data_IF_600990123024
#
_entry.id   IF_600990123024
#
_cell.length_a   1.000
_cell.length_b   1.000
_cell.length_c   1.000
_cell.angle_alpha   90.00
_cell.angle_beta   90.00
_cell.angle_gamma   90.00
#
_symmetry.space_group_name_H-M   'P 1'
#
loop_
_entity.id
_entity.type
_entity.pdbx_description
1 polymer ?
#
# COMPACT_ATOMS: atom_id res chain seq x y z
N UNK A 1 12.42 7.60 -22.11
CA UNK A 1 10.71 6.46 -22.11
C UNK A 1 11.43 5.51 -21.45
N UNK A 2 10.48 4.82 -20.53
CA UNK A 2 10.81 3.89 -20.14
C UNK A 2 9.85 2.50 -21.32
N UNK A 3 10.11 1.50 -21.84
CA UNK A 3 9.20 1.39 -22.59
C UNK A 3 8.66 0.05 -22.11
N UNK A 4 7.47 -0.53 -22.51
CA UNK A 4 6.09 -1.47 -22.15
C UNK A 4 6.84 -2.75 -21.02
N UNK A 5 8.05 -2.64 -21.52
CA UNK A 5 8.95 -3.94 -20.39
C UNK A 5 9.39 -3.67 -19.28
N UNK A 6 9.16 -2.22 -18.95
CA UNK A 6 10.00 -1.98 -17.29
C UNK A 6 8.85 -1.65 -16.58
N UNK A 7 8.89 -3.17 -15.61
CA UNK A 7 8.43 -3.68 -14.57
C UNK A 7 7.20 -3.75 -14.33
N UNK A 8 6.66 -4.80 -14.33
CA UNK A 8 5.04 -5.01 -14.27
C UNK A 8 5.10 -6.21 -12.47
N UNK A 9 5.73 -5.54 -11.77
CA UNK A 9 5.89 -5.87 -10.58
C UNK A 9 6.06 -5.30 -9.70
N UNK A 10 4.96 -5.09 -8.59
CA UNK A 10 5.30 -4.58 -6.99
C UNK A 10 5.83 -5.08 -6.15
N UNK A 11 6.78 -5.03 -5.59
CA UNK A 11 7.44 -5.55 -4.79
C UNK A 11 7.23 -4.35 -3.50
N UNK A 12 6.47 -4.54 -2.08
CA UNK A 12 6.05 -3.87 -1.15
C UNK A 12 7.21 -4.80 0.09
N UNK A 13 8.20 -3.81 0.58
CA UNK A 13 9.05 -4.19 1.86
C UNK A 13 8.65 -3.83 2.80
N UNK A 14 8.71 -5.16 3.39
CA UNK A 14 8.78 -5.14 5.46
C UNK A 14 7.18 -5.25 5.67
N UNK A 15 6.35 -6.02 5.67
CA UNK A 15 5.13 -6.50 6.53
C UNK A 15 5.11 -7.68 6.73
N UNK A 16 4.58 -8.45 7.59
CA UNK A 16 3.90 -9.74 8.42
C UNK A 16 2.78 -10.31 6.68
N UNK A 17 3.28 -11.50 6.19
CA UNK A 17 1.92 -11.93 5.36
C UNK A 17 1.19 -12.75 6.30
N UNK A 18 -0.26 -12.24 6.15
CA UNK A 18 -1.10 -12.96 6.37
C UNK A 18 -2.38 -13.54 6.00
N UNK A 19 -2.31 -14.96 6.31
CA UNK A 19 -3.56 -15.83 6.13
C UNK A 19 -4.08 -17.01 6.62
N UNK A 20 -5.34 -16.77 6.87
CA UNK A 20 -6.09 -18.24 7.24
C UNK A 20 -5.73 -18.03 9.24
N UNK A 21 -7.24 -17.77 9.44
CA UNK A 21 -8.29 -17.62 10.78
C UNK A 21 -7.41 -16.57 11.92
N UNK A 22 -8.17 -16.50 13.32
CA UNK A 22 -7.90 -15.35 13.53
C UNK A 22 -6.77 -14.85 14.66
N UNK A 23 -6.06 -14.06 14.77
CA UNK A 23 -5.62 -13.98 16.41
C UNK A 23 -5.70 -12.95 16.72
N UNK A 24 -5.66 -12.42 17.81
CA UNK A 24 -5.73 -11.46 18.83
C UNK A 24 -4.76 -10.62 18.95
N UNK A 25 -4.21 -9.83 17.99
CA UNK A 25 -2.70 -9.15 18.19
C UNK A 25 -3.26 -7.51 18.30
N UNK A 26 -3.12 -6.84 19.61
CA UNK A 26 -2.65 -5.75 19.75
C UNK A 26 -1.95 -4.92 19.09
N UNK A 27 -2.43 -3.36 18.63
CA UNK A 27 -1.82 -2.73 17.80
C UNK A 27 -0.26 -2.70 18.12
N UNK A 28 0.36 -2.90 17.10
CA UNK A 28 2.21 -2.79 16.43
C UNK A 28 2.81 -3.93 15.31
N UNK A 29 2.06 -3.77 14.12
CA UNK A 29 2.69 -3.90 13.00
C UNK A 29 2.94 -2.43 12.66
N UNK A 30 3.77 -1.93 12.49
CA UNK A 30 3.80 -0.19 11.89
C UNK A 30 4.55 -0.53 11.00
N UNK A 31 3.58 -0.64 9.37
CA UNK A 31 4.16 0.26 7.88
C UNK A 31 3.47 1.38 8.29
N UNK A 32 4.70 2.62 8.01
CA UNK A 32 3.97 4.26 7.49
C UNK A 32 2.91 3.93 6.54
N UNK A 33 2.66 2.80 5.76
CA UNK A 33 1.62 3.12 5.05
C UNK A 33 2.13 3.89 3.31
N UNK A 34 3.74 3.74 3.60
CA UNK A 34 4.50 4.09 2.46
C UNK A 34 3.93 3.02 0.78
N UNK A 35 4.27 1.82 1.43
CA UNK A 35 3.60 0.64 -0.01
C UNK A 35 2.60 0.87 -0.45
N UNK A 36 1.67 1.05 0.34
CA UNK A 36 0.24 1.69 -0.12
C UNK A 36 0.20 3.13 -0.91
N UNK A 37 1.13 3.99 -0.35
CA UNK A 37 1.69 4.82 -1.39
C UNK A 37 1.92 4.98 -2.43
N UNK A 38 2.97 3.79 -2.77
CA UNK A 38 3.91 3.85 -3.72
C UNK A 38 2.41 3.08 -4.75
N UNK A 39 1.97 1.72 -4.39
CA UNK A 39 0.76 0.94 -5.11
C UNK A 39 -0.35 2.44 -5.54
N UNK A 40 -0.75 2.60 -4.64
CA UNK A 40 -1.56 3.96 -4.81
C UNK A 40 -0.90 5.03 -5.59
N UNK A 41 -0.04 5.59 -5.97
CA UNK A 41 0.84 6.31 -6.96
C UNK A 41 0.96 5.66 -8.81
N UNK A 42 1.04 4.07 -8.60
CA UNK A 42 1.43 3.56 -9.19
C UNK A 42 0.07 3.34 -10.50
N UNK A 43 -1.27 2.70 -9.70
CA UNK A 43 -2.38 3.06 -9.79
C UNK A 43 -2.99 4.09 -10.38
N UNK A 44 -3.27 5.49 -9.73
CA UNK A 44 -3.43 6.32 -10.26
C UNK A 44 -2.99 6.60 -11.64
N UNK A 45 -1.26 6.20 -11.82
CA UNK A 45 -0.37 6.45 -13.06
C UNK A 45 -0.71 5.85 -14.33
N UNK A 46 -1.89 5.00 -14.19
CA UNK A 46 -2.18 3.73 -14.72
C UNK A 46 -0.91 2.76 -15.23
N UNK A 47 0.25 2.80 -14.57
CA UNK A 47 1.62 1.53 -14.76
C UNK A 47 0.57 0.36 -14.35
N UNK A 48 -0.48 0.13 -13.24
CA UNK A 48 -0.54 -1.05 -12.68
C UNK A 48 -2.08 -0.66 -12.75
N UNK A 49 -2.42 -2.30 -13.01
CA UNK A 49 -4.12 -2.59 -12.66
C UNK A 49 -4.47 -3.45 -12.02
N UNK A 50 -5.84 -3.72 -11.68
CA UNK A 50 -6.11 -5.20 -10.98
C UNK A 50 -5.67 -6.35 -11.68
N UNK A 51 -5.57 -6.71 -12.81
CA UNK A 51 -4.56 -7.78 -13.06
C UNK A 51 -3.21 -7.78 -13.30
N UNK A 52 -2.68 -6.83 -12.59
CA UNK A 52 -1.39 -6.51 -11.91
C UNK A 52 -0.88 -7.51 -10.27
N UNK A 53 -0.36 -8.67 -10.87
CA UNK A 53 -0.28 -9.38 -9.49
C UNK A 53 1.06 -8.44 -8.32
N UNK A 54 0.68 -8.46 -7.39
CA UNK A 54 0.98 -7.90 -6.31
C UNK A 54 1.86 -9.30 -5.64
N UNK A 55 3.02 -8.99 -5.69
CA UNK A 55 3.47 -10.63 -4.66
C UNK A 55 5.00 -9.81 -3.65
N UNK A 56 4.98 -10.61 -2.60
CA UNK A 56 5.72 -10.41 -1.47
C UNK A 56 6.57 -11.94 -1.07
N UNK A 57 7.72 -10.71 -0.73
CA UNK A 57 8.45 -12.24 0.15
C UNK A 57 8.85 -11.93 1.74
N UNK A 58 8.69 -13.08 2.72
CA UNK A 58 8.81 -12.85 3.96
C UNK A 58 9.41 -13.90 4.65
N UNK A 59 9.98 -14.20 5.38
CA UNK A 59 10.07 -15.42 6.63
C UNK A 59 8.96 -15.91 7.07
N UNK A 60 9.34 -17.40 7.25
CA UNK A 60 8.32 -18.47 7.06
C UNK A 60 7.50 -17.75 8.62
N UNK A 61 8.50 -17.77 9.66
CA UNK A 61 7.76 -17.04 10.99
C UNK A 61 6.97 -15.85 10.31
N UNK A 62 7.09 -15.07 9.75
CA UNK A 62 6.53 -13.65 9.62
C UNK A 62 4.86 -13.90 8.48
N UNK A 63 4.83 -15.49 8.51
CA UNK A 63 3.44 -15.70 7.87
C UNK A 63 2.02 -16.11 8.94
N UNK A 64 1.57 -15.24 9.31
CA UNK A 64 0.25 -15.19 10.45
C UNK A 64 -0.85 -15.66 10.02
N UNK A 65 -1.90 -16.36 10.88
CA UNK A 65 -3.10 -16.65 10.10
C UNK A 65 -3.74 -15.42 9.94
N UNK A 66 -5.05 -15.69 9.27
CA UNK A 66 -6.07 -13.64 8.89
C UNK A 66 -6.04 -13.65 9.84
N UNK A 67 -5.97 -12.17 9.03
CA UNK A 67 -6.84 -10.70 10.15
C UNK A 67 -7.98 -11.14 9.27
N UNK A 68 -9.29 -10.90 10.23
CA UNK A 68 -10.46 -10.16 10.21
C UNK A 68 -10.55 -9.42 8.67
N UNK A 69 -11.64 -9.32 7.61
CA UNK A 69 -11.83 -8.52 6.66
C UNK A 69 -11.44 -7.25 7.20
N UNK A 70 -12.85 -7.17 7.81
CA UNK A 70 -13.36 -5.57 8.55
C UNK A 70 -12.29 -5.22 9.88
N UNK A 71 -10.70 -5.69 9.32
CA UNK A 71 -9.86 -4.71 10.25
C UNK A 71 -9.16 -3.88 9.03
N UNK A 72 -9.29 -4.71 7.30
CA UNK A 72 -8.87 -4.33 6.70
C UNK A 72 -8.75 -2.97 6.45
N UNK A 73 -8.36 -1.82 6.16
CA UNK A 73 -8.26 -0.80 5.52
C UNK A 73 -8.71 -0.52 4.24
N UNK A 74 -9.33 0.24 3.56
CA UNK A 74 -9.29 0.28 2.18
C UNK A 74 -8.12 0.52 1.28
N UNK A 75 -7.54 0.87 1.96
CA UNK A 75 -5.64 1.18 1.35
C UNK A 75 -5.23 0.27 1.63
N UNK A 76 -5.24 -0.62 1.95
CA UNK A 76 -4.46 -2.30 1.96
C UNK A 76 -4.62 -2.81 0.87
N UNK A 77 -3.77 -3.45 0.55
CA UNK A 77 -3.10 -3.86 -0.70
C UNK A 77 -3.08 -5.41 -0.68
N UNK A 78 -4.14 -6.21 -0.85
CA UNK A 78 -4.04 -7.96 -1.03
C UNK A 78 -3.47 -8.42 -2.06
N UNK A 79 -2.35 -9.21 -1.34
CA UNK A 79 -1.27 -10.03 -2.24
C UNK A 79 -2.08 -11.19 -2.51
N UNK A 80 -1.39 -11.36 -4.37
CA UNK A 80 -1.74 -12.30 -4.92
C UNK A 80 -0.68 -13.52 -4.60
N UNK A 81 0.81 -13.61 -4.51
CA UNK A 81 1.64 -14.38 -4.11
C UNK A 81 2.22 -13.87 -2.85
N UNK A 82 2.50 -14.92 -2.44
CA UNK A 82 3.63 -14.87 -0.71
C UNK A 82 4.93 -16.21 -1.26
N UNK A 83 6.07 -15.28 -1.60
CA UNK A 83 6.91 -16.20 -1.09
C UNK A 83 7.83 -16.02 0.21
N UNK A 84 8.13 -17.78 1.06
CA UNK A 84 8.78 -17.68 1.76
C UNK A 84 9.93 -18.57 1.49
N UNK A 85 11.09 -18.47 2.32
CA UNK A 85 12.51 -19.70 2.09
C UNK A 85 11.98 -20.92 1.78
N UNK A 86 11.05 -21.39 2.21
CA UNK A 86 10.60 -22.82 2.07
C UNK A 86 9.61 -23.10 1.20
N UNK A 87 8.75 -22.28 1.08
CA UNK A 87 7.29 -22.14 -0.10
C UNK A 87 6.91 -21.32 -1.07
N UNK A 88 6.06 -21.43 -1.77
CA UNK A 88 5.46 -19.92 -2.76
C UNK A 88 4.08 -20.41 -2.24
N UNK A 89 3.02 -19.72 -1.68
CA UNK A 89 1.93 -19.37 -1.50
C UNK A 89 1.04 -18.68 -2.25
N UNK A 90 0.17 -19.12 -2.93
CA UNK A 90 -0.93 -18.59 -3.50
C UNK A 90 -2.26 -18.32 -2.90
N UNK A 91 -2.72 -16.54 -2.97
CA UNK A 91 -4.04 -16.36 -1.58
C UNK A 91 -4.87 -16.55 -2.26
N UNK A 92 -5.28 -16.54 -3.41
CA UNK A 92 -6.49 -16.82 -4.16
C UNK A 92 -7.13 -15.76 -3.77
N UNK A 93 -7.14 -14.38 -3.13
CA UNK A 93 -8.09 -13.47 -2.33
C UNK A 93 -8.85 -13.02 -3.25
N UNK A 94 -10.02 -13.33 -3.01
CA UNK A 94 -11.19 -11.78 -3.57
C UNK A 94 -11.60 -11.02 -2.93
N UNK A 95 -10.16 -9.77 -2.11
CA UNK A 95 -10.42 -8.84 -1.67
C UNK A 95 -9.87 -7.98 -2.77
N UNK A 96 -11.00 -6.92 -3.08
CA UNK A 96 -10.61 -5.83 -4.35
C UNK A 96 -9.18 -4.85 -4.52
N UNK A 97 -8.46 -5.17 -5.13
CA UNK A 97 -7.25 -3.88 -4.97
C UNK A 97 -7.51 -2.42 -4.63
N UNK A 98 -6.45 -1.57 -4.50
CA UNK A 98 -7.18 -0.15 -4.67
C UNK A 98 -6.80 0.05 -5.64
N UNK A 99 -7.95 1.41 -5.80
CA UNK A 99 -7.92 1.80 -6.82
C UNK A 99 -7.41 3.14 -7.33
N UNK A 100 -6.07 3.85 -6.64
CA UNK A 100 -5.11 4.85 -6.69
C UNK A 100 -5.12 5.73 -4.88
N UNK A 101 -4.96 6.47 -4.93
CA UNK A 101 -4.55 7.43 -3.94
C UNK A 101 -6.32 7.85 -2.89
N UNK A 102 -6.16 7.52 -1.69
CA UNK A 102 -7.66 7.90 -0.83
C UNK A 102 -6.74 9.46 -0.15
N UNK A 103 -7.03 10.24 -1.03
CA UNK A 103 -6.09 11.65 -0.17
C UNK A 103 -7.12 12.24 0.96
N UNK A 104 -8.24 11.65 1.02
CA UNK A 104 -8.98 11.82 2.24
C UNK A 104 -8.33 11.34 3.95
N UNK A 105 -7.87 10.15 3.44
CA UNK A 105 -6.72 9.54 4.47
C UNK A 105 -5.50 10.11 4.62
N UNK A 106 -4.94 10.86 3.75
CA UNK A 106 -3.40 11.33 4.01
C UNK A 106 -3.90 12.76 4.65
N UNK A 107 -3.09 12.85 6.05
CA UNK A 107 -2.93 13.76 6.80
C UNK A 107 -2.24 15.21 6.21
N UNK A 108 -2.59 16.52 6.85
CA UNK A 108 -1.29 17.00 6.13
C UNK A 108 0.28 17.05 6.62
N UNK A 109 0.56 16.40 7.49
CA UNK A 109 1.39 16.39 7.70
C UNK A 109 2.42 15.57 6.99
N UNK A 110 1.63 14.35 6.99
CA UNK A 110 2.30 13.18 5.69
C UNK A 110 2.74 14.22 4.41
N UNK A 111 1.34 15.07 4.02
CA UNK A 111 1.40 15.51 2.66
C UNK A 111 2.66 16.87 2.96
N UNK A 112 3.21 17.13 3.96
CA UNK A 112 4.00 17.71 3.98
C UNK A 112 5.71 17.48 4.29
N UNK A 113 5.85 16.24 4.47
CA UNK A 113 6.75 15.34 4.12
C UNK A 113 6.76 14.46 3.56
N UNK A 114 6.11 14.43 2.35
CA UNK A 114 6.54 13.27 1.42
C UNK A 114 6.04 14.11 0.13
N UNK A 115 7.50 14.79 -0.97
CA UNK A 115 7.42 15.90 -1.85
C UNK A 115 6.34 15.28 -3.15
N UNK A 116 6.72 14.06 -3.25
CA UNK A 116 6.11 13.97 -4.90
C UNK A 116 4.63 13.57 -4.68
N UNK A 117 3.82 13.43 -3.47
CA UNK A 117 2.66 13.48 -2.71
C UNK A 117 1.64 14.50 -3.03
N UNK A 118 2.83 15.84 -2.21
CA UNK A 118 2.17 17.21 -2.70
C UNK A 118 1.94 17.43 -4.21
N UNK A 119 3.05 17.30 -5.01
CA UNK A 119 3.24 17.06 -6.56
C UNK A 119 2.12 16.93 -6.96
N UNK A 120 2.17 15.14 -7.07
CA UNK A 120 0.99 14.57 -7.33
C UNK A 120 -0.69 15.27 -7.07
N UNK A 121 -0.69 16.07 -5.84
CA UNK A 121 -2.11 16.47 -5.10
C UNK A 121 -2.17 18.07 -6.25
N UNK A 122 -1.04 18.59 -6.28
CA UNK A 122 -1.29 19.88 -6.79
C UNK A 122 -1.65 19.49 -8.34
N UNK A 123 -0.63 18.68 -8.81
CA UNK A 123 -0.79 18.78 -10.62
C UNK A 123 -2.72 18.32 -10.47
N UNK A 124 -3.12 17.81 -10.14
CA UNK A 124 -4.32 16.80 -9.81
C UNK A 124 -5.70 17.64 -10.09
N UNK A 125 -4.99 18.97 -8.73
CA UNK A 125 -6.18 19.77 -8.47
C UNK A 125 -6.18 20.69 -9.73
N UNK A 126 -4.87 21.20 -10.78
CA UNK A 126 -4.86 21.70 -11.57
C UNK A 126 -5.69 21.45 -12.86
N UNK A 127 -5.10 20.08 -12.78
CA UNK A 127 -6.19 19.14 -14.23
C UNK A 127 -7.29 19.25 -13.93
N UNK A 128 -7.67 19.00 -12.95
CA UNK A 128 -9.17 18.88 -12.75
C UNK A 128 -10.28 20.33 -11.85
N UNK A 129 -9.17 21.30 -11.79
CA UNK A 129 -10.06 22.29 -11.18
C UNK A 129 -10.55 22.25 -9.91
N UNK A 130 -10.52 20.66 -9.40
CA UNK A 130 -11.57 20.83 -8.07
C UNK A 130 -10.21 20.36 -7.14
N UNK A 131 -10.56 20.74 -5.65
CA UNK A 131 -10.00 20.53 -4.33
C UNK A 131 -9.48 19.33 -3.93
N UNK A 132 -8.64 18.95 -3.92
CA UNK A 132 -8.59 17.37 -3.57
C UNK A 132 -8.66 17.45 -1.63
N UNK A 133 -9.96 16.49 -0.91
CA UNK A 133 -9.66 16.08 0.37
C UNK A 133 -8.64 16.06 0.92
N UNK A 134 -8.27 16.55 2.16
CA UNK A 134 -7.37 15.86 2.66
C UNK A 134 -7.84 15.71 4.24
N UNK A 135 -7.11 14.07 4.88
CA UNK A 135 -7.50 13.43 6.25
C UNK A 135 -7.34 15.00 7.04
N UNK A 136 -7.28 13.83 8.40
CA UNK A 136 -7.25 14.42 9.95
C UNK A 136 -5.86 14.79 9.81
N UNK A 137 -5.13 15.56 10.88
CA UNK A 137 -4.18 16.07 11.58
C UNK A 137 -3.46 14.39 12.28
N UNK A 138 -2.47 14.11 12.05
CA UNK A 138 -2.05 13.03 12.65
C UNK A 138 -0.41 13.63 13.40
N UNK A 139 -0.04 13.07 14.50
CA UNK A 139 1.30 12.54 15.15
C UNK A 139 2.07 11.71 13.92
N UNK A 140 3.17 12.51 13.49
CA UNK A 140 3.82 11.42 12.92
C UNK A 140 5.21 10.91 13.27
N UNK A 141 5.46 9.65 13.66
CA UNK A 141 7.09 9.39 13.79
C UNK A 141 8.39 10.31 13.58
N UNK A 142 9.19 10.38 14.35
CA UNK A 142 10.01 11.22 13.91
C UNK A 142 10.83 10.59 12.64
N UNK A 143 11.07 11.19 11.57
CA UNK A 143 11.61 11.05 10.40
C UNK A 143 13.21 10.19 10.67
N UNK A 144 13.55 8.92 10.87
CA UNK A 144 14.63 8.22 10.41
C UNK A 144 15.55 9.31 9.96
N UNK A 145 16.89 9.40 10.32
CA UNK A 145 18.05 9.96 9.82
C UNK A 145 18.46 9.01 9.38
N UNK A 146 19.23 9.82 8.28
CA UNK A 146 20.02 8.73 7.38
C UNK A 146 21.29 9.06 7.32
#
# INVERSE_FOLDING_TARGET
>A
MLSAGTIKEACTSAGVAKYGRPIGLEEKIKGEGFAELEYGMLRYMGAIDDSTPVVTSVHDEQLVDDIPIDKLLIHDVPVDIICTPTRVIFTNTSIPKPQGIYWEKLSPEKLSQIRILRQLKSKIEQETGQKLPTGPSEKLPPTAQR
#
